data_IF_257174873500
#
_entry.id   IF_257174873500
#
_cell.length_a   1.000
_cell.length_b   1.000
_cell.length_c   1.000
_cell.angle_alpha   90.00
_cell.angle_beta   90.00
_cell.angle_gamma   90.00
#
_symmetry.space_group_name_H-M   'P 1'
#
loop_
_entity.id
_entity.type
_entity.pdbx_description
1 polymer ?
#
# COMPACT_ATOMS: atom_id res chain seq x y z
N UNK A 1 12.74 43.73 18.33
CA UNK A 1 11.97 43.19 17.06
C UNK A 1 13.08 42.34 16.03
N UNK A 2 12.84 40.65 16.72
CA UNK A 2 12.12 39.91 15.14
C UNK A 2 12.55 39.91 13.53
N UNK A 3 13.79 39.04 13.57
CA UNK A 3 13.76 38.15 11.96
C UNK A 3 14.26 37.07 13.11
N UNK A 4 13.68 35.86 13.54
CA UNK A 4 14.19 34.52 13.10
C UNK A 4 13.48 34.14 11.65
N UNK A 5 14.25 34.38 10.70
CA UNK A 5 13.85 33.19 9.20
C UNK A 5 13.99 32.06 10.04
N UNK A 6 13.26 31.52 10.08
CA UNK A 6 12.77 29.77 10.35
C UNK A 6 12.78 29.70 8.73
N UNK A 7 14.22 29.29 8.16
CA UNK A 7 14.23 29.07 7.34
C UNK A 7 13.94 26.42 7.57
N UNK A 8 12.68 26.44 7.11
CA UNK A 8 12.57 25.01 7.75
C UNK A 8 13.68 23.68 6.72
N UNK A 9 14.13 23.04 7.16
CA UNK A 9 14.93 22.20 6.55
C UNK A 9 14.16 21.67 5.50
N UNK A 10 15.20 21.75 4.25
CA UNK A 10 14.64 21.45 2.79
C UNK A 10 14.53 20.00 2.81
N UNK A 11 13.01 19.73 2.54
CA UNK A 11 12.55 18.67 2.02
C UNK A 11 13.35 18.24 0.96
N UNK A 12 14.05 17.51 0.65
CA UNK A 12 15.35 16.95 -0.10
C UNK A 12 14.41 16.24 -1.31
N UNK A 13 13.11 17.31 -2.38
CA UNK A 13 13.20 16.00 -3.00
C UNK A 13 13.90 14.98 -3.41
N UNK A 14 13.81 13.69 -4.02
CA UNK A 14 14.61 12.83 -4.05
C UNK A 14 15.37 13.52 -5.67
N UNK A 15 16.14 13.12 -6.68
CA UNK A 15 16.77 13.30 -7.65
C UNK A 15 15.37 12.38 -9.12
N UNK A 16 16.00 12.49 -10.12
CA UNK A 16 14.95 11.87 -10.93
C UNK A 16 16.04 10.65 -11.33
N UNK A 17 17.55 10.29 -10.92
CA UNK A 17 18.25 9.23 -10.45
C UNK A 17 17.88 8.88 -10.15
N UNK A 18 17.66 8.98 -8.86
CA UNK A 18 17.18 8.13 -7.71
C UNK A 18 16.30 7.66 -8.01
N UNK A 19 14.79 8.17 -8.27
CA UNK A 19 13.64 8.09 -8.40
C UNK A 19 13.56 6.69 -9.49
N UNK A 20 14.74 6.62 -10.68
CA UNK A 20 14.69 5.95 -11.73
C UNK A 20 15.36 4.59 -11.57
N UNK A 21 16.39 4.68 -10.81
CA UNK A 21 16.77 3.75 -10.04
C UNK A 21 16.24 2.97 -8.63
N UNK A 22 15.67 3.59 -8.03
CA UNK A 22 14.64 2.64 -7.42
C UNK A 22 13.40 2.70 -7.41
N UNK A 23 12.46 3.13 -8.96
CA UNK A 23 11.42 2.27 -9.57
C UNK A 23 11.65 0.92 -10.00
N UNK A 24 13.50 0.88 -10.56
CA UNK A 24 14.07 -0.65 -11.48
C UNK A 24 13.74 -1.58 -9.88
N UNK A 25 13.58 -1.00 -8.56
CA UNK A 25 14.10 -2.00 -7.77
C UNK A 25 12.55 -1.97 -6.98
N UNK A 26 12.07 -1.11 -6.56
CA UNK A 26 10.57 -1.61 -6.12
C UNK A 26 9.35 -1.60 -7.08
N UNK A 27 9.68 -1.30 -8.72
CA UNK A 27 8.63 -0.88 -9.30
C UNK A 27 7.50 0.45 -9.17
N UNK A 28 6.66 0.17 -9.74
CA UNK A 28 5.80 1.65 -9.99
C UNK A 28 4.18 1.25 -9.74
N UNK A 29 3.63 1.81 -9.60
CA UNK A 29 1.92 1.76 -9.35
C UNK A 29 1.18 2.90 -9.49
N UNK A 30 -0.22 2.90 -9.77
CA UNK A 30 -1.06 3.88 -9.65
C UNK A 30 -1.49 4.43 -8.50
N UNK A 31 -0.96 3.39 -7.30
CA UNK A 31 -1.08 3.63 -5.94
C UNK A 31 0.10 4.97 -5.46
N UNK A 32 0.85 4.77 -6.28
CA UNK A 32 2.19 5.81 -5.57
C UNK A 32 1.90 6.74 -5.42
N UNK A 33 2.16 7.80 -4.20
CA UNK A 33 2.08 8.92 -3.55
C UNK A 33 -0.28 9.23 -3.43
N UNK A 34 -0.62 8.15 -3.13
CA UNK A 34 -1.50 8.38 -3.15
C UNK A 34 -2.08 8.66 -1.42
N UNK A 35 -2.56 9.05 -0.52
CA UNK A 35 -3.39 8.69 0.18
C UNK A 35 -5.23 8.79 0.29
N UNK A 36 -5.25 7.37 1.40
CA UNK A 36 -6.68 7.09 1.73
C UNK A 36 -7.24 7.25 2.13
N UNK A 37 -8.25 8.16 3.11
CA UNK A 37 -9.41 8.34 3.82
C UNK A 37 -10.34 7.18 4.20
N UNK A 38 -10.81 6.36 5.24
CA UNK A 38 -11.96 5.52 5.10
C UNK A 38 -13.04 6.41 5.30
N UNK A 39 -14.08 6.24 4.48
CA UNK A 39 -15.42 6.69 4.11
C UNK A 39 -16.20 6.31 5.49
N UNK A 40 -15.95 5.65 6.32
CA UNK A 40 -17.08 5.23 7.51
C UNK A 40 -15.66 5.61 8.81
N UNK A 41 -14.91 6.22 9.06
CA UNK A 41 -14.25 6.18 10.40
C UNK A 41 -14.93 6.11 11.55
N UNK A 42 -16.15 5.59 11.53
CA UNK A 42 -16.50 5.29 12.86
C UNK A 42 -16.91 4.34 13.50
N UNK A 43 -16.39 2.79 12.26
CA UNK A 43 -16.86 1.71 12.32
C UNK A 43 -15.33 0.76 11.67
N UNK A 44 -14.33 1.75 11.33
CA UNK A 44 -13.07 1.15 10.46
C UNK A 44 -11.36 1.72 11.29
N UNK A 45 -11.16 0.77 11.68
CA UNK A 45 -9.24 1.46 12.24
C UNK A 45 -8.41 0.75 11.02
N UNK A 46 -7.50 0.97 10.30
CA UNK A 46 -7.22 2.04 10.15
C UNK A 46 -8.13 2.85 9.52
N UNK A 47 -8.13 4.39 9.35
CA UNK A 47 -8.71 5.49 8.89
C UNK A 47 -8.20 6.28 7.88
N UNK A 48 -6.48 5.77 7.78
CA UNK A 48 -6.04 6.75 6.59
C UNK A 48 -5.22 5.15 6.26
N UNK A 49 -4.67 5.55 4.83
CA UNK A 49 -3.82 4.47 3.81
C UNK A 49 -2.81 5.68 3.72
N UNK A 50 -1.14 5.48 3.55
CA UNK A 50 -0.44 6.66 2.86
C UNK A 50 0.28 5.66 1.83
N UNK A 51 0.12 5.73 0.38
CA UNK A 51 1.34 5.26 -0.36
C UNK A 51 2.42 6.00 -0.66
N UNK A 52 3.88 4.97 -1.00
CA UNK A 52 5.15 5.96 -0.76
C UNK A 52 5.04 6.52 -2.21
N UNK A 53 5.58 7.99 -2.60
CA UNK A 53 5.34 8.85 -3.49
C UNK A 53 5.65 8.34 -4.94
N UNK A 54 6.68 7.71 -4.81
CA UNK A 54 7.32 7.17 -6.43
C UNK A 54 7.85 5.78 -6.83
N UNK A 55 7.14 5.06 -5.98
CA UNK A 55 7.61 3.78 -6.29
C UNK A 55 7.07 2.85 -5.07
N UNK A 56 6.97 1.71 -5.52
CA UNK A 56 6.35 0.83 -4.22
C UNK A 56 7.30 0.24 -3.39
N UNK A 57 7.51 1.09 -2.83
CA UNK A 57 8.41 1.01 -1.30
C UNK A 57 7.66 0.60 0.06
N UNK A 58 6.38 1.13 0.37
CA UNK A 58 5.84 0.73 1.64
C UNK A 58 4.40 1.34 1.08
N UNK A 59 3.67 1.02 2.05
CA UNK A 59 1.93 1.32 2.61
C UNK A 59 2.16 2.01 4.22
N UNK A 60 1.87 3.08 4.65
CA UNK A 60 1.44 3.24 5.52
C UNK A 60 0.17 3.12 5.83
N UNK A 61 -0.03 2.38 7.14
CA UNK A 61 -1.28 2.06 7.82
C UNK A 61 -1.21 3.13 9.22
N UNK A 62 -2.43 3.60 9.08
CA UNK A 62 -2.41 4.57 10.36
C UNK A 62 -2.80 3.30 11.87
N UNK A 63 -2.06 3.87 12.94
CA UNK A 63 -2.47 3.39 13.90
C UNK A 63 -1.88 1.78 13.78
N UNK A 64 -0.88 0.97 13.00
CA UNK A 64 -0.19 0.06 12.66
C UNK A 64 1.04 0.08 12.66
N UNK A 65 1.66 0.08 11.42
CA UNK A 65 3.11 -0.01 10.79
C UNK A 65 3.21 0.41 9.79
N UNK A 66 4.35 1.35 8.66
CA UNK A 66 4.27 1.55 7.73
C UNK A 66 5.32 0.05 7.35
N UNK A 67 4.44 -1.42 6.22
CA UNK A 67 5.06 -2.04 5.70
C UNK A 67 5.64 -2.02 4.01
N UNK A 68 6.30 -3.42 4.27
CA UNK A 68 6.68 -2.68 2.53
C UNK A 68 5.38 -3.56 1.54
N UNK A 69 5.89 -2.93 0.30
CA UNK A 69 5.19 -3.88 -0.44
C UNK A 69 5.68 -4.77 -2.01
N UNK A 70 5.88 -5.97 -1.14
CA UNK A 70 6.68 -6.85 -2.24
C UNK A 70 5.36 -7.64 -2.89
N UNK A 71 5.63 -7.94 -4.37
CA UNK A 71 5.10 -8.60 -5.05
C UNK A 71 3.82 -8.07 -5.67
N UNK A 72 3.72 -7.29 -5.56
CA UNK A 72 2.87 -5.68 -6.33
C UNK A 72 2.37 -6.18 -7.52
N UNK A 73 0.93 -6.51 -7.62
CA UNK A 73 0.61 -7.21 -9.23
C UNK A 73 -0.81 -5.97 -9.66
N UNK A 74 -1.01 -6.02 -10.76
CA UNK A 74 -1.85 -5.49 -10.94
C UNK A 74 -2.79 -6.33 -12.36
N UNK A 75 -4.02 -6.35 -11.91
CA UNK A 75 -5.10 -7.22 -13.00
C UNK A 75 -6.77 -6.78 -12.89
N UNK A 76 -7.10 -6.10 -13.70
CA UNK A 76 -8.50 -5.85 -13.87
C UNK A 76 -9.03 -4.82 -13.22
N UNK A 77 -8.10 -4.07 -12.80
CA UNK A 77 -8.77 -2.95 -11.70
C UNK A 77 -8.04 -3.55 -10.02
N UNK A 78 -7.94 -4.12 -9.89
CA UNK A 78 -7.22 -5.14 -8.35
C UNK A 78 -6.08 -4.99 -8.51
N UNK A 79 -5.30 -4.38 -7.33
CA UNK A 79 -4.55 -4.34 -6.92
C UNK A 79 -3.87 -5.45 -5.82
N UNK A 80 -2.67 -5.61 -6.20
CA UNK A 80 -2.40 -6.99 -4.22
C UNK A 80 -1.07 -7.05 -4.38
N UNK A 81 -0.78 -6.62 -2.91
CA UNK A 81 0.91 -6.69 -2.70
C UNK A 81 0.80 -7.75 -1.50
N UNK A 82 2.09 -8.01 -0.72
CA UNK A 82 2.00 -8.26 0.18
C UNK A 82 3.37 -8.17 0.88
N UNK A 83 3.31 -8.20 2.59
CA UNK A 83 4.09 -7.45 3.39
C UNK A 83 5.14 -7.86 3.74
N UNK A 84 5.35 -9.11 3.46
CA UNK A 84 6.79 -9.58 3.34
C UNK A 84 7.03 -10.45 1.92
N UNK A 85 8.25 -10.35 2.13
CA UNK A 85 9.04 -11.07 0.93
C UNK A 85 8.86 -12.73 0.86
N UNK A 86 8.43 -13.46 -0.07
CA UNK A 86 8.85 -14.73 -0.23
C UNK A 86 10.34 -15.18 -0.32
N UNK A 87 10.91 -16.33 0.64
CA UNK A 87 12.17 -17.08 0.20
C UNK A 87 11.70 -17.95 -0.88
N UNK A 88 13.25 -18.15 -1.00
CA UNK A 88 13.40 -19.56 -2.28
C UNK A 88 13.28 -20.54 -1.90
N UNK A 89 12.52 -20.81 -0.71
CA UNK A 89 11.91 -22.13 -0.40
C UNK A 89 10.64 -21.79 -0.63
N UNK A 90 9.64 -20.52 -1.05
CA UNK A 90 8.25 -20.75 -1.14
C UNK A 90 7.70 -19.64 -0.06
N UNK A 91 8.20 -19.95 0.83
CA UNK A 91 7.54 -19.24 2.21
C UNK A 91 8.24 -17.38 2.38
N UNK A 92 6.68 -17.14 3.40
CA UNK A 92 6.97 -16.13 3.39
C UNK A 92 7.36 -15.78 5.27
N UNK A 93 8.63 -15.21 5.66
CA UNK A 93 9.34 -14.96 6.76
C UNK A 93 7.90 -14.05 7.84
N UNK A 94 7.22 -15.10 8.79
CA UNK A 94 6.39 -14.44 10.00
C UNK A 94 5.40 -14.01 9.13
N UNK A 95 4.28 -12.75 10.08
CA UNK A 95 3.32 -12.52 10.06
C UNK A 95 3.04 -12.08 8.47
N UNK A 96 2.23 -12.07 7.70
CA UNK A 96 2.46 -11.76 6.12
C UNK A 96 0.82 -11.57 6.21
N UNK A 97 0.71 -9.94 5.41
CA UNK A 97 -0.46 -9.22 4.93
C UNK A 97 -0.64 -9.33 3.83
N UNK A 98 -1.35 -9.89 2.98
CA UNK A 98 -1.66 -9.71 1.76
C UNK A 98 -2.70 -8.32 1.56
N UNK A 99 -2.70 -7.39 0.93
CA UNK A 99 -3.77 -6.07 0.57
C UNK A 99 -3.75 -6.74 -0.50
N UNK A 100 -5.41 -6.07 -0.31
CA UNK A 100 -5.91 -6.45 -1.98
C UNK A 100 -6.75 -4.93 -2.24
N UNK A 101 -6.66 -4.32 -3.15
CA UNK A 101 -7.26 -2.79 -3.72
C UNK A 101 -8.29 -3.52 -4.62
N UNK A 102 -9.37 -3.13 -4.35
CA UNK A 102 -10.35 -2.86 -5.84
C UNK A 102 -10.72 -1.24 -6.61
N UNK A 103 -10.38 -0.91 -7.20
CA UNK A 103 -10.78 0.40 -7.64
C UNK A 103 -12.33 0.36 -8.37
N UNK A 104 -12.99 1.25 -7.15
CA UNK A 104 -14.61 1.20 -7.44
C UNK A 104 -14.77 2.52 -8.32
N UNK A 105 -14.21 3.34 -8.24
CA UNK A 105 -13.79 4.63 -9.54
C UNK A 105 -12.34 5.58 -9.34
N UNK A 106 -12.09 6.43 -10.04
CA UNK A 106 -11.17 7.48 -10.32
C UNK A 106 -10.76 7.67 -8.35
N UNK A 107 -11.34 7.69 -7.95
CA UNK A 107 -11.24 8.09 -6.19
C UNK A 107 -11.90 7.10 -4.67
N UNK A 108 -11.83 6.20 -5.58
CA UNK A 108 -12.39 5.13 -4.50
C UNK A 108 -11.74 3.83 -4.50
N UNK A 109 -11.48 3.29 -3.25
CA UNK A 109 -11.25 2.07 -3.81
C UNK A 109 -11.71 1.16 -2.27
N UNK A 110 -12.00 -0.41 -2.78
CA UNK A 110 -12.25 -1.19 -1.54
C UNK A 110 -11.38 -1.99 -1.59
N UNK A 111 -10.86 -2.21 0.53
CA UNK A 111 -9.20 -2.42 0.32
C UNK A 111 -9.74 -3.77 1.32
N UNK A 112 -9.04 -5.01 1.44
CA UNK A 112 -8.88 -6.26 1.96
C UNK A 112 -7.71 -6.18 3.03
N UNK A 113 -7.06 -6.35 4.00
CA UNK A 113 -6.40 -6.76 4.40
C UNK A 113 -6.39 -8.32 5.02
N UNK A 114 -5.86 -8.98 4.56
CA UNK A 114 -6.19 -10.59 4.83
C UNK A 114 -4.93 -11.27 5.29
N UNK A 115 -4.60 -12.15 6.17
CA UNK A 115 -3.35 -12.88 6.99
C UNK A 115 -2.95 -14.46 6.64
N UNK A 116 -4.32 -14.85 5.43
CA UNK A 116 -4.61 -16.44 5.33
C UNK A 116 -4.06 -16.74 4.57
N UNK A 117 -2.97 -17.40 5.17
CA UNK A 117 -1.93 -18.16 3.35
C UNK A 117 -1.93 -19.90 3.78
N UNK A 118 -2.28 -20.91 2.50
CA UNK A 118 -2.14 -21.92 2.91
C UNK A 118 -1.61 -22.98 1.56
N UNK A 119 -0.99 -23.47 2.06
CA UNK A 119 0.42 -23.91 1.35
C UNK A 119 0.16 -25.54 0.65
N UNK A 120 0.03 -25.25 -0.42
CA UNK A 120 -0.52 -26.68 -1.71
C UNK A 120 0.68 -26.88 -1.99
N UNK A 121 0.65 -28.36 -2.66
CA UNK A 121 1.88 -29.09 -3.07
C UNK A 121 2.47 -29.95 -2.29
N UNK A 122 3.68 -30.86 -2.97
CA UNK A 122 4.15 -31.68 -2.14
C UNK A 122 5.18 -31.22 -1.42
N UNK A 123 5.45 -32.52 -0.59
CA UNK A 123 7.11 -31.68 0.71
C UNK A 123 7.99 -31.26 0.08
N UNK A 124 8.55 -30.08 0.38
CA UNK A 124 9.69 -29.51 -0.79
C UNK A 124 9.53 -28.60 -1.68
N UNK A 125 8.39 -28.93 -2.57
CA UNK A 125 7.66 -27.93 -3.65
C UNK A 125 6.24 -26.75 -3.21
N UNK A 126 6.15 -26.76 -1.54
CA UNK A 126 4.84 -26.59 -1.42
C UNK A 126 5.08 -25.10 -1.76
N UNK A 127 3.52 -24.33 -2.61
CA UNK A 127 3.23 -22.70 -3.07
C UNK A 127 2.59 -22.44 -1.87
N UNK A 128 2.83 -21.02 -1.51
CA UNK A 128 1.90 -20.45 -1.13
C UNK A 128 0.18 -19.79 -1.73
N UNK A 129 -0.57 -19.98 -1.44
CA UNK A 129 -2.08 -20.45 -1.67
C UNK A 129 -2.62 -19.32 -0.97
N UNK A 130 -3.49 -17.93 -1.09
CA UNK A 130 -4.09 -17.64 -0.39
C UNK A 130 -5.68 -17.80 -0.21
N UNK A 131 -6.02 -18.03 0.57
CA UNK A 131 -7.06 -18.65 0.72
C UNK A 131 -8.46 -18.12 0.36
N UNK A 132 -9.01 -19.03 -0.78
CA UNK A 132 -10.02 -17.98 -1.27
C UNK A 132 -11.92 -18.25 -0.15
N UNK A 133 -11.18 -19.10 0.78
CA UNK A 133 -12.47 -19.62 1.67
C UNK A 133 -12.89 -18.45 2.61
N UNK A 134 -11.35 -17.48 2.87
CA UNK A 134 -10.86 -16.74 4.60
C UNK A 134 -10.95 -15.52 4.27
N UNK A 135 -12.14 -14.82 3.40
CA UNK A 135 -12.63 -13.59 3.33
C UNK A 135 -12.35 -12.32 4.35
N UNK A 136 -12.22 -12.85 5.74
CA UNK A 136 -12.32 -11.68 6.97
C UNK A 136 -10.98 -10.71 6.59
N UNK A 137 -11.26 -9.20 6.45
CA UNK A 137 -10.51 -8.11 6.77
C UNK A 137 -9.81 -8.07 8.75
N UNK A 138 -8.77 -7.78 9.04
CA UNK A 138 -8.29 -8.26 9.93
C UNK A 138 -8.15 -7.00 10.57
N UNK A 139 -8.17 -5.71 9.72
CA UNK A 139 -8.23 -4.59 10.46
C UNK A 139 -9.67 -3.86 10.36
N UNK A 140 -10.67 -4.89 10.30
CA UNK A 140 -12.15 -4.12 10.77
C UNK A 140 -12.56 -4.54 12.16
N UNK A 141 -13.48 -3.31 12.78
CA UNK A 141 -14.21 -4.01 14.25
C UNK A 141 -14.15 -4.94 14.36
N UNK A 142 -14.25 -5.80 15.17
CA UNK A 142 -14.50 -7.77 15.41
C UNK A 142 -16.17 -7.62 15.38
N UNK A 143 -16.72 -6.25 15.83
CA UNK A 143 -18.71 -6.28 15.59
C UNK A 143 -19.08 -5.69 14.27
N UNK A 144 -17.97 -5.14 13.52
CA UNK A 144 -18.34 -5.01 11.74
C UNK A 144 -18.41 -6.25 11.23
N UNK A 145 -18.95 -6.81 10.08
CA UNK A 145 -19.22 -7.41 8.77
C UNK A 145 -17.57 -7.52 8.57
N UNK A 146 -16.75 -8.70 8.84
CA UNK A 146 -15.46 -8.11 8.19
C UNK A 146 -15.36 -9.16 6.75
N UNK A 147 -16.12 -9.72 6.29
CA UNK A 147 -16.05 -10.00 5.08
C UNK A 147 -15.97 -9.18 4.15
N UNK A 148 -17.05 -8.07 4.39
CA UNK A 148 -16.82 -6.81 3.49
C UNK A 148 -15.45 -6.17 3.41
N UNK A 149 -15.33 -5.68 2.20
CA UNK A 149 -13.87 -4.22 2.05
C UNK A 149 -14.57 -2.96 3.24
N UNK A 150 -13.11 -2.92 3.45
CA UNK A 150 -13.30 -0.80 3.84
C UNK A 150 -13.09 -0.07 2.53
N UNK A 151 -13.93 0.95 2.21
CA UNK A 151 -14.34 1.64 1.58
C UNK A 151 -13.23 2.90 2.01
N UNK A 152 -12.23 3.33 0.95
CA UNK A 152 -11.49 4.59 1.33
C UNK A 152 -11.42 5.69 -0.26
N UNK A 153 -11.99 6.69 0.16
CA UNK A 153 -11.86 7.67 -0.84
C UNK A 153 -9.74 8.72 -1.11
N UNK A 154 -9.80 8.54 -2.07
CA UNK A 154 -8.30 9.36 -2.38
C UNK A 154 -8.80 10.97 -2.13
N UNK A 155 -7.56 11.34 -1.12
CA UNK A 155 -7.86 12.65 -0.75
C UNK A 155 -7.55 13.53 -1.66
N UNK A 156 -8.02 14.72 -2.28
CA UNK A 156 -7.73 16.11 -3.08
C UNK A 156 -6.55 16.33 -3.48
N UNK A 157 -5.38 16.09 -2.09
CA UNK A 157 -4.53 16.28 -2.01
C UNK A 157 -2.99 15.73 -2.59
N UNK A 158 -3.65 14.55 -2.20
CA UNK A 158 -2.86 13.26 -3.31
C UNK A 158 -2.94 13.22 -4.66
N UNK A 159 -4.03 13.31 -4.80
CA UNK A 159 -4.54 13.35 -6.13
C UNK A 159 -3.79 14.60 -7.40
N UNK A 160 -4.10 15.69 -6.44
CA UNK A 160 -3.10 16.81 -6.92
C UNK A 160 -1.83 16.97 -6.94
N UNK A 161 -0.92 15.90 -5.86
CA UNK A 161 0.18 16.08 -5.67
C UNK A 161 0.62 15.13 -6.93
N UNK A 162 0.12 13.82 -7.13
CA UNK A 162 0.51 12.90 -8.21
C UNK A 162 0.54 13.45 -9.24
N UNK A 163 -0.83 14.18 -9.65
CA UNK A 163 -0.90 15.19 -11.18
C UNK A 163 0.50 15.80 -11.28
N UNK A 164 0.30 16.77 -10.39
CA UNK A 164 1.32 18.08 -10.68
C UNK A 164 3.06 17.21 -10.30
N UNK A 165 3.03 16.27 -10.03
CA UNK A 165 4.30 16.09 -10.28
C UNK A 165 5.56 15.72 -11.38
N UNK A 166 6.43 17.24 -11.18
CA UNK A 166 7.56 16.66 -12.67
C UNK A 166 8.84 16.21 -12.03
N UNK A 167 9.12 15.13 -12.62
CA UNK A 167 10.43 14.81 -12.35
C UNK A 167 11.48 15.35 -13.34
N UNK A 168 12.11 16.73 -13.17
CA UNK A 168 12.36 17.57 -14.06
C UNK A 168 14.32 17.23 -13.95
N UNK A 169 15.08 16.38 -14.48
CA UNK A 169 16.73 15.70 -14.96
C UNK A 169 17.26 16.71 -14.23
N UNK A 170 18.03 17.35 -13.42
CA UNK A 170 19.31 18.14 -13.05
C UNK A 170 20.20 18.52 -14.81
N UNK A 171 19.56 19.87 -15.11
CA UNK A 171 20.75 20.20 -16.27
C UNK A 171 22.33 19.97 -15.84
#
# INVERSE_FOLDING_TARGET
MSALVSTSAFAVTPSCEYIAKESKYYGTSPLNGLELVASDQKSVNPTKLTFSDHFNQYLRIENFQSVRMHEYKEENGVFSFVTTEKKSSGFYKGLTLKVELTKVSETEYDVMFKTDKEYQGEIGKKTVVWSAEHHKNILRDRKADRTKPIRYNVTPESLEKVKTFKCEPKK
#
